data_IF_781493619135
#
_entry.id   IF_781493619135
#
_cell.length_a   1.000
_cell.length_b   1.000
_cell.length_c   1.000
_cell.angle_alpha   90.00
_cell.angle_beta   90.00
_cell.angle_gamma   90.00
#
_symmetry.space_group_name_H-M   'P 1'
#
loop_
_entity.id
_entity.type
_entity.pdbx_description
1 polymer ?
#
# COMPACT_ATOMS: atom_id res chain seq x y z
N UNK A 1 -16.61 20.35 -17.50
CA UNK A 1 -16.35 19.23 -16.32
C UNK A 1 -16.47 20.21 -15.36
N UNK A 2 -16.94 19.86 -14.34
CA UNK A 2 -16.97 20.19 -12.96
C UNK A 2 -16.65 19.47 -12.15
N UNK A 3 -15.94 20.22 -11.43
CA UNK A 3 -14.77 20.09 -9.95
C UNK A 3 -15.89 19.64 -9.10
N UNK A 4 -15.82 18.62 -8.35
CA UNK A 4 -16.32 17.64 -7.27
C UNK A 4 -16.79 19.59 -6.28
N UNK A 5 -17.75 20.01 -5.89
CA UNK A 5 -18.43 21.08 -5.39
C UNK A 5 -17.05 20.75 -3.84
N UNK A 6 -17.33 20.12 -3.17
CA UNK A 6 -16.27 19.57 -1.76
C UNK A 6 -15.00 19.85 -2.30
N UNK A 7 -14.45 20.11 -3.71
CA UNK A 7 -13.11 20.17 -3.71
C UNK A 7 -12.89 21.92 -4.04
N UNK A 8 -13.90 22.39 -4.50
CA UNK A 8 -14.06 24.14 -4.74
C UNK A 8 -14.12 24.64 -3.12
N UNK A 9 -14.48 23.63 -2.79
CA UNK A 9 -14.92 24.05 -1.20
C UNK A 9 -13.47 24.22 0.02
N UNK A 10 -12.76 22.83 -0.18
CA UNK A 10 -11.21 22.68 0.14
C UNK A 10 -10.32 23.83 0.08
N UNK A 11 -10.35 23.69 -1.55
CA UNK A 11 -9.25 25.06 -1.87
C UNK A 11 -9.38 26.39 -1.76
N UNK A 12 -10.60 26.89 -1.84
CA UNK A 12 -10.98 27.97 -1.13
C UNK A 12 -10.96 28.10 0.50
N UNK A 13 -11.37 27.37 1.23
CA UNK A 13 -11.05 27.04 2.74
C UNK A 13 -9.63 27.50 2.88
N UNK A 14 -8.40 27.07 1.94
CA UNK A 14 -7.18 26.69 2.16
C UNK A 14 -6.83 28.18 2.01
N UNK A 15 -7.37 28.85 1.33
CA UNK A 15 -6.71 29.88 0.70
C UNK A 15 -6.42 29.97 -0.29
N UNK A 16 -6.23 29.14 -1.18
CA UNK A 16 -5.42 28.92 -2.50
C UNK A 16 -5.79 29.05 -3.80
N UNK A 17 -7.23 30.04 -3.65
CA UNK A 17 -7.80 30.48 -4.45
C UNK A 17 -8.82 31.40 -4.24
N UNK A 18 -8.90 32.55 -4.98
CA UNK A 18 -10.13 33.55 -4.37
C UNK A 18 -11.41 33.75 -5.66
N UNK A 19 -11.61 32.78 -6.67
CA UNK A 19 -12.45 32.22 -7.53
C UNK A 19 -12.59 30.67 -8.05
N UNK A 20 -14.39 30.39 -7.84
CA UNK A 20 -14.70 28.90 -8.52
C UNK A 20 -13.97 28.76 -9.62
N UNK A 21 -13.40 29.55 -10.87
CA UNK A 21 -13.02 29.82 -12.31
C UNK A 21 -11.35 29.67 -12.07
N UNK A 22 -11.05 30.14 -11.04
CA UNK A 22 -9.19 30.02 -10.42
C UNK A 22 -9.25 28.59 -10.15
N UNK A 23 -10.07 28.01 -9.23
CA UNK A 23 -9.86 26.47 -8.79
C UNK A 23 -10.01 25.67 -10.03
N UNK A 24 -10.91 25.89 -10.61
CA UNK A 24 -11.05 25.21 -11.75
C UNK A 24 -9.86 24.81 -12.67
N UNK A 25 -9.55 26.41 -13.04
CA UNK A 25 -8.35 26.17 -13.62
C UNK A 25 -7.20 25.43 -13.71
N UNK A 26 -6.71 25.82 -12.20
CA UNK A 26 -5.61 25.20 -11.46
C UNK A 26 -5.66 23.52 -11.34
N UNK A 27 -7.21 23.24 -11.16
CA UNK A 27 -7.20 21.72 -10.70
C UNK A 27 -7.18 21.16 -12.44
N UNK A 28 -7.88 21.74 -13.49
CA UNK A 28 -7.69 21.33 -14.57
C UNK A 28 -6.41 21.09 -15.44
N UNK A 29 -5.66 22.24 -14.60
CA UNK A 29 -4.47 22.04 -15.42
C UNK A 29 -3.25 20.93 -14.44
N UNK A 30 -3.57 20.99 -13.87
CA UNK A 30 -3.04 19.47 -12.74
C UNK A 30 -2.86 18.30 -12.87
N UNK A 31 -4.49 18.46 -13.16
CA UNK A 31 -5.12 16.82 -13.29
C UNK A 31 -4.43 16.52 -14.97
N UNK A 32 -4.48 17.49 -15.94
CA UNK A 32 -3.40 17.55 -17.19
C UNK A 32 -2.18 17.17 -17.00
N UNK A 33 -1.45 17.63 -16.10
CA UNK A 33 -0.06 17.09 -15.90
C UNK A 33 0.21 16.00 -15.54
N UNK A 34 -0.67 15.55 -14.65
CA UNK A 34 -0.89 14.39 -13.52
C UNK A 34 -0.59 13.16 -14.25
N UNK A 35 -1.70 13.00 -15.68
CA UNK A 35 -2.70 12.71 -16.01
C UNK A 35 -1.75 12.19 -17.30
N UNK A 36 -0.71 13.20 -17.57
CA UNK A 36 0.76 12.78 -18.23
C UNK A 36 1.52 11.97 -17.92
N UNK A 37 1.71 12.43 -16.60
CA UNK A 37 3.26 11.63 -15.84
C UNK A 37 2.51 10.46 -15.58
N UNK A 38 1.36 10.22 -15.01
CA UNK A 38 0.91 8.73 -14.78
C UNK A 38 0.63 7.86 -15.93
N UNK A 39 0.48 8.66 -17.24
CA UNK A 39 0.30 7.84 -18.47
C UNK A 39 1.94 6.87 -18.89
N UNK A 40 2.92 8.21 -18.39
CA UNK A 40 4.17 8.26 -19.21
C UNK A 40 4.92 7.16 -18.14
N UNK A 41 4.55 7.40 -16.75
CA UNK A 41 5.31 5.80 -15.77
C UNK A 41 4.76 4.73 -15.83
N UNK A 42 3.31 4.91 -16.06
CA UNK A 42 2.29 3.52 -16.25
C UNK A 42 2.32 3.00 -17.59
N UNK A 43 3.27 3.37 -18.34
CA UNK A 43 3.35 2.73 -20.06
C UNK A 43 4.50 1.96 -19.89
N UNK A 44 5.66 2.05 -18.41
CA UNK A 44 7.00 1.11 -18.29
C UNK A 44 6.45 -0.36 -17.41
N UNK A 45 5.68 -0.32 -17.25
CA UNK A 45 4.68 -1.52 -16.09
C UNK A 45 6.12 -1.59 -14.93
N UNK A 46 6.89 -0.36 -14.87
CA UNK A 46 7.52 -0.65 -13.47
C UNK A 46 7.03 0.36 -12.67
N UNK A 47 6.22 0.14 -12.25
CA UNK A 47 5.05 1.33 -11.22
C UNK A 47 3.81 0.56 -11.01
N UNK A 48 4.10 0.90 -9.19
CA UNK A 48 2.97 0.54 -8.38
C UNK A 48 1.78 1.84 -8.01
N UNK A 49 0.92 1.19 -7.76
CA UNK A 49 -0.55 1.50 -7.59
C UNK A 49 -0.65 1.85 -6.36
N UNK A 50 -0.49 2.89 -5.45
CA UNK A 50 -0.94 2.70 -4.06
C UNK A 50 -2.58 3.35 -3.62
N UNK A 51 -3.53 3.03 -3.38
CA UNK A 51 -4.26 3.27 -3.10
C UNK A 51 -4.83 3.70 -1.54
N UNK A 52 -5.35 4.98 -1.14
CA UNK A 52 -5.80 5.40 0.14
C UNK A 52 -7.21 5.99 0.34
N UNK A 53 -7.48 5.71 1.41
CA UNK A 53 -9.08 6.73 1.73
C UNK A 53 -8.34 7.21 3.16
N UNK A 54 -8.03 8.79 2.86
CA UNK A 54 -7.88 9.80 3.54
C UNK A 54 -9.09 10.76 4.24
N UNK A 55 -8.94 10.85 5.32
CA UNK A 55 -10.14 11.56 6.06
C UNK A 55 -9.57 12.59 6.06
N UNK A 56 -10.28 14.10 5.66
CA UNK A 56 -10.16 15.66 6.13
C UNK A 56 -11.27 15.85 6.58
N UNK A 57 -10.20 16.38 7.76
CA UNK A 57 -11.28 17.07 8.80
C UNK A 57 -10.94 18.72 8.80
N UNK A 58 -11.82 18.88 8.25
CA UNK A 58 -12.16 20.79 8.19
C UNK A 58 -12.36 21.43 9.77
N UNK A 59 -11.75 21.94 10.54
CA UNK A 59 -11.64 22.69 11.45
C UNK A 59 -12.64 24.15 10.93
N UNK A 60 -14.14 24.24 10.64
CA UNK A 60 -15.03 25.43 10.72
C UNK A 60 -14.48 26.16 11.61
N UNK A 61 -14.17 27.65 11.22
CA UNK A 61 -13.75 28.75 12.34
C UNK A 61 -15.34 28.85 13.25
N UNK A 62 -16.59 28.67 12.84
CA UNK A 62 -17.49 29.47 13.67
C UNK A 62 -18.68 28.18 13.37
N UNK A 63 -19.31 27.46 14.72
CA UNK A 63 -20.41 26.79 14.44
C UNK A 63 -21.45 27.93 14.49
N UNK A 64 -22.51 28.00 13.15
CA UNK A 64 -23.69 28.67 12.97
C UNK A 64 -25.04 28.10 14.00
N UNK A 65 -25.73 29.04 14.40
CA UNK A 65 -26.44 28.51 15.61
C UNK A 65 -27.87 27.84 14.64
N UNK A 66 -27.60 27.81 13.55
CA UNK A 66 -28.59 26.69 12.70
C UNK A 66 -28.34 25.51 12.26
N UNK A 67 -27.18 24.80 12.73
CA UNK A 67 -26.67 23.86 12.16
C UNK A 67 -26.08 22.82 13.19
N UNK A 68 -26.21 23.29 14.68
CA UNK A 68 -25.47 22.79 15.74
C UNK A 68 -25.11 21.27 15.49
N UNK A 69 -25.68 20.23 14.92
CA UNK A 69 -26.39 18.63 15.14
C UNK A 69 -25.31 17.72 14.12
N UNK A 70 -25.48 18.68 12.67
CA UNK A 70 -25.05 17.97 11.59
C UNK A 70 -23.42 18.12 10.95
N UNK A 71 -22.92 19.45 11.87
CA UNK A 71 -21.32 19.48 11.52
C UNK A 71 -20.11 18.77 11.25
N UNK A 72 -20.74 17.76 12.50
CA UNK A 72 -19.63 16.57 12.96
C UNK A 72 -19.40 15.48 11.71
N UNK A 73 -20.50 15.45 10.84
CA UNK A 73 -20.74 14.51 9.68
C UNK A 73 -21.12 15.57 8.27
N UNK A 74 -20.73 16.48 8.35
CA UNK A 74 -20.56 16.81 7.15
C UNK A 74 -18.97 17.64 7.03
N UNK A 75 -18.13 18.14 7.75
CA UNK A 75 -16.87 18.42 7.45
C UNK A 75 -15.56 17.71 7.32
N UNK A 76 -16.32 15.97 7.64
CA UNK A 76 -15.06 15.26 7.41
C UNK A 76 -15.13 14.44 6.15
N UNK A 77 -14.23 14.94 4.97
CA UNK A 77 -14.54 14.12 3.70
C UNK A 77 -13.79 12.81 3.89
N UNK A 78 -14.57 12.12 3.38
CA UNK A 78 -13.76 10.56 2.94
C UNK A 78 -13.50 10.64 1.42
N UNK A 79 -12.46 10.69 1.08
CA UNK A 79 -11.61 10.82 -0.20
C UNK A 79 -11.01 9.63 -0.43
N UNK A 80 -11.21 8.43 -1.70
CA UNK A 80 -10.10 8.01 -2.03
C UNK A 80 -9.33 8.64 -2.94
N UNK A 81 -7.76 8.54 -2.48
CA UNK A 81 -6.90 8.94 -3.51
C UNK A 81 -5.86 7.96 -3.80
N UNK A 82 -5.69 7.85 -5.22
CA UNK A 82 -4.36 6.83 -5.73
C UNK A 82 -2.76 7.81 -6.11
N UNK A 83 -1.94 7.06 -5.37
CA UNK A 83 -0.80 7.61 -6.29
C UNK A 83 0.06 6.65 -6.95
N UNK A 84 0.43 6.94 -8.36
CA UNK A 84 1.72 6.36 -8.66
C UNK A 84 2.90 6.01 -7.86
N UNK A 85 3.88 5.09 -7.92
CA UNK A 85 5.05 4.77 -7.44
C UNK A 85 6.17 3.86 -8.32
N UNK A 86 6.83 4.96 -8.83
CA UNK A 86 7.75 3.71 -9.51
C UNK A 86 8.55 3.02 -8.70
N UNK A 87 8.76 1.92 -9.08
CA UNK A 87 9.97 0.61 -9.35
C UNK A 87 11.18 1.09 -8.50
N UNK A 88 11.41 0.93 -7.56
CA UNK A 88 13.01 1.36 -6.65
C UNK A 88 14.10 0.05 -7.64
N UNK A 89 15.17 0.80 -8.43
CA UNK A 89 16.43 -0.39 -8.53
C UNK A 89 15.74 -1.51 -9.83
N UNK A 90 14.68 -1.30 -10.49
CA UNK A 90 13.71 -1.69 -12.09
C UNK A 90 14.05 -0.51 -12.68
N UNK A 91 15.73 -1.37 -13.76
CA UNK A 91 16.30 -0.39 -14.61
C UNK A 91 15.64 -1.24 -15.93
N UNK A 92 15.79 -2.87 -15.58
CA UNK A 92 15.64 -3.52 -16.99
C UNK A 92 14.06 -3.79 -16.73
N UNK A 93 13.10 -3.84 -18.28
CA UNK A 93 11.82 -4.60 -18.22
C UNK A 93 11.72 -6.11 -17.82
N UNK A 94 13.32 -6.65 -17.66
CA UNK A 94 13.39 -7.77 -17.66
C UNK A 94 13.08 -8.49 -16.46
N UNK A 95 13.54 -7.79 -15.21
CA UNK A 95 13.58 -7.57 -13.47
C UNK A 95 12.30 -7.91 -13.26
N UNK A 96 11.04 -7.20 -14.18
CA UNK A 96 9.70 -7.68 -14.09
C UNK A 96 8.61 -8.65 -14.97
N UNK A 97 10.01 -9.76 -15.47
CA UNK A 97 9.50 -10.88 -16.19
C UNK A 97 8.30 -11.83 -15.28
N UNK A 98 8.49 -12.09 -14.07
CA UNK A 98 7.64 -12.82 -12.99
C UNK A 98 6.44 -11.97 -13.02
N UNK A 99 6.02 -10.48 -13.30
CA UNK A 99 4.57 -10.10 -13.68
C UNK A 99 4.69 -10.16 -14.69
N UNK A 100 5.01 -10.30 -15.82
CA UNK A 100 4.76 -10.75 -17.04
C UNK A 100 3.94 -12.51 -17.20
N UNK A 101 4.39 -12.69 -16.06
CA UNK A 101 4.28 -14.75 -16.13
C UNK A 101 2.70 -14.49 -15.28
N UNK A 102 2.92 -13.62 -13.84
CA UNK A 102 1.41 -13.56 -13.22
C UNK A 102 0.35 -13.41 -13.67
N UNK A 103 0.88 -11.80 -14.77
CA UNK A 103 -0.40 -11.75 -15.47
C UNK A 103 -0.58 -12.15 -16.21
N UNK A 104 0.06 -12.98 -17.69
CA UNK A 104 -0.71 -13.99 -17.94
C UNK A 104 -1.28 -15.16 -17.51
N UNK A 105 -0.92 -15.58 -16.26
CA UNK A 105 -1.62 -16.77 -15.30
C UNK A 105 -2.63 -16.06 -15.27
N UNK A 106 -2.96 -14.87 -14.77
CA UNK A 106 -4.38 -14.57 -13.85
C UNK A 106 -4.91 -14.42 -15.07
N UNK A 107 -4.17 -14.08 -16.44
CA UNK A 107 -5.34 -14.05 -17.43
C UNK A 107 -6.06 -14.99 -17.65
N UNK A 108 -5.10 -16.74 -17.62
CA UNK A 108 -5.60 -17.78 -18.53
C UNK A 108 -6.34 -18.42 -17.60
N UNK A 109 -6.20 -18.15 -16.03
CA UNK A 109 -6.44 -18.47 -14.86
C UNK A 109 -8.36 -18.30 -14.15
N UNK A 110 -8.98 -19.07 -14.04
CA UNK A 110 -10.20 -19.11 -13.18
C UNK A 110 -10.60 -18.43 -12.34
N UNK A 111 -9.32 -17.98 -11.49
CA UNK A 111 -9.08 -17.02 -10.50
C UNK A 111 -9.28 -15.82 -10.86
N UNK A 112 -8.79 -15.38 -11.92
CA UNK A 112 -9.45 -13.54 -12.68
C UNK A 112 -10.32 -13.78 -12.20
N UNK A 113 -11.42 -14.59 -12.98
CA UNK A 113 -12.80 -14.63 -12.87
C UNK A 113 -13.34 -14.48 -11.25
N UNK A 114 -12.73 -15.89 -10.64
CA UNK A 114 -13.04 -15.52 -8.56
C UNK A 114 -13.12 -14.42 -8.42
N UNK A 115 -11.58 -13.31 -8.54
CA UNK A 115 -10.95 -12.21 -7.89
C UNK A 115 -11.95 -11.32 -8.02
N UNK A 116 -12.34 -10.86 -9.73
CA UNK A 116 -13.31 -10.27 -9.77
C UNK A 116 -14.80 -10.20 -9.62
N UNK A 117 -15.06 -11.56 -9.50
CA UNK A 117 -16.62 -11.67 -8.48
C UNK A 117 -16.35 -11.66 -7.07
N UNK A 118 -15.06 -11.18 -6.67
CA UNK A 118 -15.75 -11.44 -4.82
C UNK A 118 -15.68 -12.20 -4.70
N UNK A 119 -15.59 -13.33 -4.61
CA UNK A 119 -15.89 -15.00 -4.28
C UNK A 119 -14.90 -15.48 -4.02
N UNK A 120 -13.68 -14.66 -3.29
CA UNK A 120 -12.34 -15.52 -2.58
C UNK A 120 -12.81 -15.87 -1.41
N UNK A 121 -13.02 -17.59 -1.06
CA UNK A 121 -12.79 -17.97 0.00
C UNK A 121 -11.05 -18.56 0.65
N UNK A 122 -11.10 -18.39 1.97
CA UNK A 122 -9.85 -18.47 2.70
C UNK A 122 -9.38 -20.03 2.29
N UNK A 123 -10.07 -20.76 1.60
CA UNK A 123 -9.49 -22.43 1.03
C UNK A 123 -8.81 -22.05 -0.08
N UNK A 124 -9.71 -21.09 -1.09
CA UNK A 124 -9.21 -20.59 -2.66
C UNK A 124 -7.38 -20.28 -1.62
N UNK A 125 -7.27 -19.34 -1.37
CA UNK A 125 -6.03 -18.73 -0.52
C UNK A 125 -5.09 -19.57 -0.49
N UNK A 126 -5.56 -20.52 0.66
CA UNK A 126 -4.68 -21.78 0.77
C UNK A 126 -3.99 -22.76 -0.16
N UNK A 127 -4.32 -22.36 -1.58
CA UNK A 127 -3.80 -23.36 -2.97
C UNK A 127 -2.78 -22.40 -3.29
N UNK A 128 -2.26 -21.34 -2.61
CA UNK A 128 -0.91 -20.32 -2.78
C UNK A 128 0.01 -20.82 -1.91
N UNK A 129 -0.36 -21.28 -0.89
CA UNK A 129 0.75 -22.44 -0.04
C UNK A 129 0.50 -23.56 -0.51
N UNK A 130 0.25 -24.15 -1.12
CA UNK A 130 0.61 -25.46 -1.03
C UNK A 130 1.69 -25.72 -2.31
N UNK A 131 2.15 -25.11 -2.74
CA UNK A 131 3.43 -25.26 -3.53
C UNK A 131 4.67 -24.89 -2.20
N UNK A 132 4.36 -24.24 -1.21
CA UNK A 132 5.59 -24.23 -0.15
C UNK A 132 6.72 -25.44 -0.08
N UNK A 133 6.94 -25.90 -1.00
CA UNK A 133 8.11 -26.73 -0.82
C UNK A 133 9.57 -26.40 0.01
N UNK A 134 9.51 -25.01 1.22
CA UNK A 134 10.49 -24.73 1.81
C UNK A 134 10.54 -25.82 3.04
N UNK A 135 9.45 -26.12 3.81
CA UNK A 135 8.78 -26.80 5.05
C UNK A 135 9.08 -28.39 4.67
N UNK A 136 9.52 -29.12 3.71
CA UNK A 136 9.39 -30.44 3.83
C UNK A 136 11.00 -30.74 3.41
N UNK A 137 11.69 -30.93 4.72
CA UNK A 137 12.61 -31.15 5.12
C UNK A 137 13.29 -32.66 5.48
N UNK A 138 14.18 -33.54 5.20
CA UNK A 138 14.26 -34.68 5.47
C UNK A 138 15.75 -34.46 6.70
N UNK A 139 15.88 -35.42 7.85
CA UNK A 139 16.47 -34.88 8.51
C UNK A 139 18.26 -34.39 8.34
N UNK A 140 18.53 -33.57 9.10
CA UNK A 140 19.64 -32.67 8.50
C UNK A 140 20.04 -31.76 7.74
N UNK A 141 19.33 -31.32 7.26
CA UNK A 141 19.44 -30.51 6.50
C UNK A 141 19.38 -28.71 7.21
N UNK A 142 20.18 -27.75 7.04
CA UNK A 142 20.29 -26.77 7.52
C UNK A 142 18.90 -25.95 7.28
N UNK A 143 18.44 -25.06 7.94
CA UNK A 143 17.05 -24.48 8.22
C UNK A 143 17.33 -23.02 6.94
N UNK A 144 16.11 -22.95 6.22
CA UNK A 144 16.20 -21.85 4.92
C UNK A 144 16.47 -20.85 5.84
N UNK A 145 16.97 -19.78 5.23
CA UNK A 145 17.22 -18.16 5.81
C UNK A 145 15.98 -18.13 6.33
N UNK A 146 15.14 -17.78 5.66
CA UNK A 146 13.40 -16.92 6.49
C UNK A 146 13.16 -18.18 7.46
N UNK A 147 13.33 -19.58 7.30
CA UNK A 147 13.02 -19.92 8.26
C UNK A 147 13.59 -20.71 9.75
N UNK A 148 15.24 -19.72 9.78
CA UNK A 148 16.05 -19.44 10.81
C UNK A 148 15.42 -17.64 11.22
N UNK A 149 15.14 -17.03 10.46
CA UNK A 149 14.46 -16.15 10.87
C UNK A 149 13.45 -15.96 11.91
N UNK A 150 12.43 -16.85 11.55
CA UNK A 150 11.50 -17.22 11.71
C UNK A 150 11.49 -18.12 13.41
N UNK A 151 12.38 -19.14 13.20
CA UNK A 151 12.82 -20.12 14.41
C UNK A 151 13.63 -18.61 15.33
N UNK A 152 14.50 -17.71 15.23
CA UNK A 152 14.77 -16.67 15.62
C UNK A 152 13.26 -16.09 16.51
N UNK A 153 12.63 -15.44 15.80
CA UNK A 153 11.63 -14.90 16.13
C UNK A 153 10.70 -15.22 17.49
N UNK A 154 10.38 -16.81 17.35
CA UNK A 154 9.34 -17.45 18.20
C UNK A 154 10.71 -17.78 19.21
N UNK A 155 11.84 -17.77 19.19
CA UNK A 155 13.14 -18.32 20.74
C UNK A 155 12.83 -16.62 21.44
N UNK A 156 13.02 -15.55 20.33
CA UNK A 156 13.09 -14.22 21.04
C UNK A 156 11.62 -13.77 21.64
N UNK A 157 10.29 -14.51 21.43
CA UNK A 157 9.12 -14.67 22.16
C UNK A 157 8.97 -15.32 23.17
N UNK A 158 9.73 -16.44 23.43
CA UNK A 158 9.57 -17.17 24.33
C UNK A 158 11.03 -17.06 25.22
N UNK A 159 12.07 -16.22 25.22
CA UNK A 159 13.26 -15.40 25.91
C UNK A 159 12.47 -14.36 26.39
N UNK A 160 11.58 -13.51 25.79
CA UNK A 160 10.85 -12.53 26.47
C UNK A 160 9.78 -12.49 27.24
N UNK A 161 9.09 -13.46 26.99
CA UNK A 161 7.42 -13.32 27.43
C UNK A 161 7.25 -14.64 28.06
N UNK A 162 8.17 -16.06 27.67
CA UNK A 162 8.22 -17.11 28.46
C UNK A 162 8.34 -17.06 29.73
N UNK A 163 8.44 -15.94 30.63
CA UNK A 163 8.61 -16.12 32.06
C UNK A 163 10.07 -16.67 32.31
N UNK A 164 10.72 -16.52 33.88
CA UNK A 164 12.03 -17.30 33.92
C UNK A 164 12.65 -18.31 33.11
N UNK A 165 11.65 -18.98 32.49
CA UNK A 165 12.15 -20.27 32.00
C UNK A 165 13.46 -20.22 30.85
N UNK A 166 13.67 -19.46 30.29
CA UNK A 166 14.34 -19.14 29.00
C UNK A 166 15.18 -17.80 29.44
N UNK A 167 15.39 -17.46 30.35
CA UNK A 167 16.23 -16.04 30.36
C UNK A 167 17.55 -16.45 30.73
N UNK A 168 17.78 -17.50 30.51
CA UNK A 168 19.68 -18.27 30.58
C UNK A 168 19.97 -18.23 29.26
N UNK A 169 18.50 -18.13 28.01
CA UNK A 169 19.54 -17.88 26.86
C UNK A 169 19.22 -16.97 26.31
N UNK A 170 19.39 -15.59 26.68
CA UNK A 170 19.29 -13.89 26.15
C UNK A 170 20.79 -13.68 25.99
N UNK A 171 21.76 -14.32 27.03
CA UNK A 171 22.79 -14.16 26.96
C UNK A 171 23.74 -14.30 25.21
N UNK A 172 22.89 -15.85 24.57
CA UNK A 172 23.12 -16.15 23.38
C UNK A 172 22.19 -15.80 22.47
N UNK A 173 21.16 -15.28 22.57
CA UNK A 173 20.26 -15.23 21.84
C UNK A 173 20.62 -14.21 20.24
N UNK A 174 21.27 -13.18 20.76
CA UNK A 174 21.64 -12.32 19.43
C UNK A 174 20.93 -11.25 18.78
N UNK A 175 21.06 -11.15 17.65
CA UNK A 175 20.45 -9.94 16.65
C UNK A 175 20.00 -11.75 15.17
N UNK A 176 19.01 -10.82 14.74
CA UNK A 176 18.20 -11.71 13.81
C UNK A 176 19.39 -11.51 12.55
N UNK A 177 19.45 -12.39 11.40
CA UNK A 177 20.30 -12.45 10.59
C UNK A 177 19.77 -11.21 9.59
N UNK A 178 20.38 -10.75 9.46
CA UNK A 178 19.52 -9.46 8.09
C UNK A 178 19.24 -10.36 6.65
N UNK A 179 18.12 -10.67 5.99
CA UNK A 179 18.07 -11.46 4.95
C UNK A 179 17.23 -10.56 4.30
N UNK A 180 17.47 -10.14 2.58
CA UNK A 180 16.33 -9.00 1.94
C UNK A 180 15.99 -7.69 2.60
N UNK A 181 17.41 -7.15 2.79
CA UNK A 181 17.13 -5.52 3.36
C UNK A 181 16.60 -4.73 2.55
N UNK A 182 15.10 -4.68 2.87
CA UNK A 182 14.61 -3.56 1.80
C UNK A 182 15.18 -2.38 2.11
N UNK A 183 15.59 -1.74 0.35
CA UNK A 183 16.50 -0.38 0.43
C UNK A 183 15.56 0.48 1.29
N UNK A 184 16.21 1.50 2.09
CA UNK A 184 15.35 2.74 2.47
C UNK A 184 15.57 3.66 1.23
N UNK A 185 15.24 4.08 0.71
CA UNK A 185 14.96 4.77 -0.50
C UNK A 185 13.83 5.91 -0.65
N UNK A 186 13.81 7.55 -1.04
CA UNK A 186 13.08 7.97 -0.67
C UNK A 186 11.90 8.31 -2.23
N UNK A 187 10.91 7.72 -1.81
CA UNK A 187 10.09 7.46 -3.80
C UNK A 187 9.71 8.83 -3.87
N UNK A 188 9.47 8.97 -5.16
CA UNK A 188 8.74 10.03 -5.91
C UNK A 188 7.21 9.59 -6.23
N UNK A 189 6.19 9.88 -5.58
CA UNK A 189 4.91 9.99 -5.90
C UNK A 189 4.08 10.82 -6.64
N UNK A 190 3.40 10.19 -8.05
CA UNK A 190 2.28 11.11 -8.85
C UNK A 190 0.87 10.71 -8.38
N UNK A 191 0.47 11.87 -7.74
CA UNK A 191 -1.07 11.88 -7.18
C UNK A 191 -2.15 11.64 -8.38
N UNK A 192 -2.55 10.72 -8.28
CA UNK A 192 -3.72 10.61 -9.23
C UNK A 192 -5.08 11.29 -9.08
#
# INVERSE_FOLDING_TARGET
>A
TGTPTQVIDVLSHAGLSTSASSINNVVNSLSKESMCAIKKSVQTLQTAFAYDNFNIDFKTAQPTVEHQSTFFTQTSLLMTSATTIPLYGVVDPADLRCLEQIHQWLLESHVAAYILTGKITLKDLCIFHKEDTYGKKTDGQQLSPCANNFAWHVQDILIHHGRHQFEFLRADHGQPKLIEVIPLHKTMQTPC
#
